data_IF_693502228165
#
_entry.id   IF_693502228165
#
_cell.length_a   1.000
_cell.length_b   1.000
_cell.length_c   1.000
_cell.angle_alpha   90.00
_cell.angle_beta   90.00
_cell.angle_gamma   90.00
#
_symmetry.space_group_name_H-M   'P 1'
#
loop_
_entity.id
_entity.type
_entity.pdbx_description
1 polymer ?
#
# COMPACT_ATOMS: atom_id res chain seq x y z
N UNK A 1 -4.42 -12.22 0.18
CA UNK A 1 -3.39 -11.83 -0.01
C UNK A 1 -2.43 -12.38 1.05
N UNK A 2 -1.04 -12.79 0.91
CA UNK A 2 0.27 -13.53 1.80
C UNK A 2 0.62 -11.93 2.35
N UNK A 3 1.03 -12.23 3.59
CA UNK A 3 1.21 -10.88 4.43
C UNK A 3 2.20 -11.77 5.93
N UNK A 4 3.55 -11.35 5.83
CA UNK A 4 4.45 -11.96 6.75
C UNK A 4 4.09 -11.81 7.69
N UNK A 5 4.27 -13.42 8.68
CA UNK A 5 3.74 -13.46 9.97
C UNK A 5 4.26 -12.50 11.19
N UNK A 6 5.74 -11.67 11.06
CA UNK A 6 6.01 -10.92 11.62
C UNK A 6 5.01 -9.57 11.97
N UNK A 7 4.46 -9.38 10.98
CA UNK A 7 2.87 -8.36 10.89
C UNK A 7 2.40 -8.77 12.28
N UNK A 8 2.56 -8.37 13.68
CA UNK A 8 1.66 -9.22 14.60
C UNK A 8 0.70 -8.17 15.20
N UNK A 9 0.47 -7.04 14.76
CA UNK A 9 -0.56 -6.31 15.22
C UNK A 9 -1.57 -6.08 13.92
N UNK A 10 -2.59 -5.43 14.10
CA UNK A 10 -3.96 -5.63 13.21
C UNK A 10 -4.61 -4.37 13.88
N UNK A 11 -5.27 -3.32 12.78
CA UNK A 11 -6.20 -2.39 12.88
C UNK A 11 -7.04 -2.57 11.86
N UNK A 12 -8.41 -2.69 12.27
CA UNK A 12 -9.95 -2.44 10.93
C UNK A 12 -10.10 -0.88 10.97
N UNK A 13 -10.21 -0.41 9.73
CA UNK A 13 -10.94 0.75 9.74
C UNK A 13 -12.37 0.65 8.67
N UNK A 14 -13.56 1.53 8.21
CA UNK A 14 -13.87 1.65 7.11
C UNK A 14 -13.52 1.52 5.83
N UNK A 15 -13.48 -0.20 5.00
CA UNK A 15 -12.50 -0.29 3.83
C UNK A 15 -11.13 -0.14 3.79
N UNK A 16 -10.47 -0.15 5.45
CA UNK A 16 -9.26 -0.31 5.96
C UNK A 16 -8.96 -1.60 7.02
N UNK A 17 -7.31 -2.05 5.79
CA UNK A 17 -6.73 -2.75 7.36
C UNK A 17 -5.29 -2.23 7.32
N UNK A 18 -4.73 -2.64 8.55
CA UNK A 18 -3.14 -2.02 8.76
C UNK A 18 -2.64 -3.32 9.58
N UNK A 19 -2.10 -4.15 9.15
CA UNK A 19 -0.87 -5.10 9.56
C UNK A 19 0.77 -4.00 9.73
N UNK A 20 0.93 -4.43 11.17
CA UNK A 20 2.68 -3.99 11.52
C UNK A 20 3.42 -4.45 12.06
N UNK A 21 4.47 -4.42 12.29
CA UNK A 21 5.50 -5.26 13.41
C UNK A 21 5.48 -4.25 14.46
N UNK A 22 4.71 -2.63 14.36
CA UNK A 22 4.80 -1.93 15.73
C UNK A 22 6.08 -1.76 16.51
N UNK A 23 7.04 -1.81 16.05
CA UNK A 23 8.01 -1.78 16.54
C UNK A 23 8.70 0.05 16.37
N UNK A 24 9.39 0.43 17.28
CA UNK A 24 9.96 1.98 17.56
C UNK A 24 11.50 2.10 16.32
N UNK A 25 11.58 1.08 15.97
CA UNK A 25 12.39 1.30 15.15
C UNK A 25 12.43 -0.33 14.05
N UNK A 26 13.06 0.22 12.78
CA UNK A 26 12.34 -1.11 11.60
C UNK A 26 10.97 -1.26 11.50
N UNK A 27 10.41 -0.70 11.82
CA UNK A 27 8.98 -0.49 11.48
C UNK A 27 8.10 -0.89 10.12
N UNK A 28 7.77 -1.97 9.78
CA UNK A 28 7.06 -2.76 8.95
C UNK A 28 6.09 -2.72 8.80
N UNK A 29 4.60 -2.05 7.69
CA UNK A 29 3.38 -2.08 7.98
C UNK A 29 2.73 -2.50 6.16
N UNK A 30 1.67 -3.03 6.30
CA UNK A 30 1.21 -3.84 5.49
C UNK A 30 -0.17 -2.96 5.21
N UNK A 31 -0.71 -2.12 4.24
CA UNK A 31 -2.72 -2.04 4.45
C UNK A 31 -3.06 -2.21 3.26
N UNK A 32 -4.14 -2.47 3.33
CA UNK A 32 -5.20 -2.87 2.83
C UNK A 32 -6.38 -2.04 2.52
N UNK A 33 -6.85 -1.28 1.38
CA UNK A 33 -7.43 0.15 1.40
C UNK A 33 -8.52 0.08 0.12
N UNK A 34 -10.10 0.63 -0.14
CA UNK A 34 -10.61 0.23 -0.96
C UNK A 34 -10.95 1.45 -1.15
N UNK A 35 -12.00 2.16 -2.69
CA UNK A 35 -12.77 3.02 -2.54
C UNK A 35 -13.50 3.04 -4.24
N UNK A 36 -14.59 3.37 -3.86
CA UNK A 36 -14.95 3.50 -5.63
C UNK A 36 -14.60 3.67 -6.36
N UNK A 37 -14.49 2.82 -7.66
CA UNK A 37 -13.76 3.26 -8.96
C UNK A 37 -15.33 4.10 -10.17
N UNK A 38 -15.03 5.55 -9.71
CA UNK A 38 -15.58 6.76 -10.32
C UNK A 38 -14.97 7.35 -11.75
N UNK A 39 -13.67 7.56 -11.59
CA UNK A 39 -13.45 8.63 -12.48
C UNK A 39 -12.36 7.93 -13.71
N UNK A 40 -12.24 8.42 -14.63
CA UNK A 40 -11.02 8.49 -15.94
C UNK A 40 -9.69 8.32 -15.61
N UNK A 41 -9.52 9.45 -14.96
CA UNK A 41 -8.20 9.70 -14.14
C UNK A 41 -7.58 8.93 -12.71
N UNK A 42 -8.19 7.86 -12.53
CA UNK A 42 -8.48 7.19 -11.18
C UNK A 42 -6.59 6.76 -11.11
N UNK A 43 -6.06 6.08 -12.28
CA UNK A 43 -4.75 5.75 -12.42
C UNK A 43 -3.92 7.15 -12.82
N UNK A 44 -4.29 8.10 -12.67
CA UNK A 44 -3.10 8.93 -12.77
C UNK A 44 -2.59 9.57 -10.96
N UNK A 45 -1.09 10.02 -11.09
CA UNK A 45 -0.34 10.26 -10.22
C UNK A 45 -1.25 11.42 -9.01
N UNK A 46 -1.73 12.07 -9.76
CA UNK A 46 -2.98 13.41 -8.63
C UNK A 46 -3.87 12.51 -8.05
N UNK A 47 -4.64 11.79 -8.79
CA UNK A 47 -5.58 10.88 -8.57
C UNK A 47 -5.88 9.97 -7.05
N UNK A 48 -4.50 9.39 -7.61
CA UNK A 48 -4.14 8.52 -6.39
C UNK A 48 -3.62 8.77 -5.09
N UNK A 49 -2.89 10.22 -5.33
CA UNK A 49 -1.87 10.75 -4.17
C UNK A 49 -3.31 11.21 -3.13
N UNK A 50 -3.87 11.74 -3.97
CA UNK A 50 -5.19 12.45 -3.25
C UNK A 50 -5.82 11.79 -2.43
N UNK A 51 -6.26 10.45 -3.73
CA UNK A 51 -6.99 9.08 -2.54
C UNK A 51 -6.34 8.51 -1.68
N UNK A 52 -5.48 8.35 -1.61
CA UNK A 52 -3.90 7.43 -0.27
C UNK A 52 -4.35 8.47 0.73
N UNK A 53 -3.96 10.25 0.33
CA UNK A 53 -4.20 11.18 1.63
C UNK A 53 -5.39 11.24 2.35
N UNK A 54 -6.42 11.12 1.69
CA UNK A 54 -7.55 10.99 1.85
C UNK A 54 -8.06 10.07 3.10
N UNK A 55 -7.55 8.71 2.51
CA UNK A 55 -7.55 7.28 3.57
C UNK A 55 -6.83 7.17 4.61
N UNK A 56 -5.38 7.93 4.67
CA UNK A 56 -4.62 8.00 5.53
C UNK A 56 -4.66 9.18 6.11
N UNK A 57 -5.37 9.85 6.33
CA UNK A 57 -5.94 10.75 7.09
C UNK A 57 -6.75 10.52 8.13
N UNK A 58 -7.94 9.53 8.06
CA UNK A 58 -8.12 8.86 8.64
C UNK A 58 -7.78 8.27 9.32
N UNK A 59 -7.25 7.38 8.43
CA UNK A 59 -6.72 5.65 9.44
C UNK A 59 -5.57 6.00 10.45
N UNK A 60 -4.74 6.51 9.80
CA UNK A 60 -3.14 6.70 10.30
C UNK A 60 -3.01 8.40 10.69
N UNK A 61 -3.68 9.03 11.79
CA UNK A 61 -3.28 9.87 12.56
C UNK A 61 -2.08 9.56 13.21
N UNK A 62 -1.74 10.98 13.28
CA UNK A 62 -0.18 11.54 14.14
C UNK A 62 -0.52 11.43 15.42
N UNK A 63 0.63 11.89 16.02
CA UNK A 63 0.45 11.65 17.82
C UNK A 63 -0.49 12.87 18.26
N UNK A 64 -0.32 13.80 17.64
CA UNK A 64 -1.19 15.28 18.16
C UNK A 64 -2.13 15.24 16.90
N UNK A 65 -3.19 16.27 17.34
CA UNK A 65 -4.31 16.97 16.57
C UNK A 65 -4.18 17.53 15.16
N UNK A 66 -4.70 17.65 14.08
CA UNK A 66 -3.82 17.83 12.87
C UNK A 66 -2.82 17.38 12.28
N UNK A 67 -2.14 16.05 12.87
CA UNK A 67 -1.32 15.20 12.06
C UNK A 67 -1.44 14.39 11.66
N UNK A 68 -1.41 13.48 10.58
CA UNK A 68 -1.64 12.42 10.02
C UNK A 68 -0.35 11.88 8.54
N UNK A 69 -0.73 10.72 8.42
CA UNK A 69 0.25 10.28 7.41
C UNK A 69 -0.09 11.05 5.72
N UNK A 70 0.78 11.72 4.95
CA UNK A 70 0.19 12.18 3.56
C UNK A 70 1.84 11.69 2.91
N UNK A 71 1.71 12.02 1.52
CA UNK A 71 2.26 11.66 0.22
C UNK A 71 3.41 12.85 -0.01
N UNK A 72 4.64 12.54 0.10
CA UNK A 72 5.57 13.41 -0.45
C UNK A 72 5.25 13.37 -2.22
N UNK A 73 4.65 14.12 -3.23
CA UNK A 73 3.97 14.04 -3.96
C UNK A 73 4.99 14.38 -5.03
N UNK A 74 6.13 14.91 -4.54
CA UNK A 74 7.54 15.22 -5.41
C UNK A 74 8.39 14.24 -5.85
N UNK A 75 8.63 13.41 -4.65
CA UNK A 75 9.11 12.11 -4.62
C UNK A 75 8.18 10.92 -5.06
N UNK A 76 7.35 10.94 -5.05
CA UNK A 76 6.60 10.06 -5.42
C UNK A 76 6.52 9.93 -7.29
N UNK A 77 6.62 8.59 -7.74
CA UNK A 77 6.41 8.24 -9.02
C UNK A 77 5.32 7.10 -9.45
N UNK A 78 4.63 7.31 -10.65
CA UNK A 78 3.93 6.11 -10.90
C UNK A 78 4.38 5.53 -12.40
N UNK A 79 3.71 4.69 -12.66
CA UNK A 79 3.82 3.48 -13.76
C UNK A 79 2.79 2.76 -13.56
N UNK A 80 2.45 1.79 -15.07
CA UNK A 80 1.35 0.87 -14.85
C UNK A 80 2.61 -0.51 -14.72
N UNK A 81 1.96 -1.58 -14.66
CA UNK A 81 2.57 -2.66 -14.52
C UNK A 81 1.44 -3.78 -14.66
N UNK A 82 1.93 -5.19 -14.91
CA UNK A 82 0.61 -6.10 -15.13
C UNK A 82 1.13 -7.03 -13.61
N UNK A 83 -0.25 -7.16 -13.19
CA UNK A 83 0.09 -8.27 -11.75
C UNK A 83 -1.16 -9.20 -11.92
N UNK A 84 -0.13 -10.77 -11.91
CA UNK A 84 -1.55 -11.62 -12.80
C UNK A 84 -2.40 -11.52 -13.70
N UNK A 85 -1.81 -10.97 -14.94
CA UNK A 85 -2.74 -10.68 -15.87
C UNK A 85 -3.42 -9.37 -16.08
N UNK A 86 -3.31 -8.70 -14.99
CA UNK A 86 -4.75 -7.49 -15.03
C UNK A 86 -3.48 -6.02 -14.59
N UNK A 87 -3.91 -5.12 -15.10
CA UNK A 87 -3.47 -3.87 -15.33
C UNK A 87 -3.24 -4.00 -13.73
N UNK A 88 -2.16 -3.03 -12.87
CA UNK A 88 -2.40 -2.46 -12.13
C UNK A 88 -1.21 -0.91 -12.03
N UNK A 89 -1.96 0.15 -11.23
CA UNK A 89 -0.91 1.23 -11.07
C UNK A 89 -0.27 1.01 -9.75
N UNK A 90 1.19 1.02 -10.06
CA UNK A 90 2.23 0.98 -9.03
C UNK A 90 2.49 2.64 -8.55
N UNK A 91 2.54 2.74 -7.30
CA UNK A 91 2.95 3.99 -7.02
C UNK A 91 4.52 3.91 -5.80
N UNK A 92 5.06 4.29 -6.07
CA UNK A 92 6.64 4.36 -5.23
C UNK A 92 6.92 5.55 -4.91
N UNK A 93 6.77 5.81 -3.70
CA UNK A 93 7.54 7.65 -2.84
C UNK A 93 8.00 7.63 -1.76
N UNK A 94 8.18 9.03 -1.22
CA UNK A 94 8.08 8.94 0.35
C UNK A 94 6.72 9.11 0.81
N UNK A 95 5.85 8.93 1.96
CA UNK A 95 5.66 9.23 3.22
C UNK A 95 6.00 10.11 4.07
N UNK A 96 5.16 11.03 4.86
CA UNK A 96 5.71 11.62 6.00
C UNK A 96 4.66 11.98 7.17
N UNK A 97 4.94 11.87 7.91
CA UNK A 97 3.55 12.86 8.89
C UNK A 97 3.39 14.19 9.00
N UNK A 98 2.72 14.90 8.48
CA UNK A 98 2.58 16.53 9.09
C UNK A 98 2.89 17.05 10.18
N UNK A 99 3.63 18.12 9.83
CA UNK A 99 3.93 18.70 10.85
C UNK A 99 4.87 17.44 11.91
N UNK A 100 5.50 16.99 11.69
CA UNK A 100 6.33 15.65 12.04
C UNK A 100 7.89 15.66 11.43
N UNK A 101 8.67 14.92 11.90
CA UNK A 101 9.78 14.68 11.44
C UNK A 101 10.19 12.84 10.77
N UNK A 102 9.14 12.01 10.91
CA UNK A 102 8.74 11.09 10.25
C UNK A 102 8.22 10.89 9.23
N UNK A 103 8.72 10.08 8.45
CA UNK A 103 8.66 9.29 7.10
C UNK A 103 9.40 8.68 6.38
N UNK A 104 9.05 8.02 5.85
CA UNK A 104 9.79 6.41 4.71
C UNK A 104 9.15 5.97 3.97
N UNK A 105 9.95 5.47 2.94
CA UNK A 105 9.64 4.86 1.44
C UNK A 105 8.27 4.12 1.78
N UNK A 106 7.48 3.93 0.34
CA UNK A 106 5.99 3.39 0.20
C UNK A 106 5.77 2.99 -0.93
N UNK A 107 5.50 1.75 -1.11
CA UNK A 107 5.03 1.06 -2.72
C UNK A 107 3.81 0.46 -2.07
N UNK A 108 2.93 1.19 -3.55
CA UNK A 108 1.48 0.13 -3.77
C UNK A 108 1.08 -0.06 -4.45
N UNK A 109 0.28 -1.14 -5.00
CA UNK A 109 -0.37 -1.06 -6.41
C UNK A 109 -1.84 -1.15 -6.40
N UNK A 110 -2.12 -0.44 -7.16
CA UNK A 110 -3.84 0.14 -7.29
C UNK A 110 -4.18 -0.33 -8.50
N UNK A 111 -5.46 -1.08 -8.00
CA UNK A 111 -5.92 -2.78 -9.31
C UNK A 111 -7.63 -2.25 -8.78
N UNK A 112 -8.23 -2.30 -10.09
CA UNK A 112 -9.97 -2.76 -9.99
C UNK A 112 -10.33 -3.97 -10.06
N UNK A 113 -11.35 -3.62 -9.10
CA UNK A 113 -11.96 -4.89 -8.52
C UNK A 113 -13.33 -4.69 -9.17
N UNK A 114 -13.44 -5.10 -10.46
CA UNK A 114 -14.23 -5.09 -11.78
C UNK A 114 -16.27 -5.80 -10.86
N UNK A 115 -16.02 -6.50 -10.00
CA UNK A 115 -16.88 -7.39 -9.58
C UNK A 115 -17.80 -6.37 -8.77
N UNK A 116 -16.98 -5.17 -7.65
CA UNK A 116 -17.33 -4.82 -6.93
C UNK A 116 -17.12 -3.35 -7.28
N UNK A 117 -16.85 -2.93 -8.39
CA UNK A 117 -16.76 -1.71 -9.39
C UNK A 117 -16.01 -0.99 -8.16
N UNK A 118 -14.65 -1.35 -7.58
CA UNK A 118 -13.83 -0.44 -6.56
C UNK A 118 -12.77 -0.32 -7.21
N UNK A 119 -11.76 0.44 -6.35
CA UNK A 119 -10.65 0.49 -7.02
C UNK A 119 -9.83 -0.27 -4.99
N UNK A 120 -9.01 -1.46 -5.20
CA UNK A 120 -8.51 -2.34 -4.46
C UNK A 120 -6.85 -1.21 -4.05
N UNK A 121 -6.78 -1.07 -3.59
CA UNK A 121 -5.07 -0.50 -3.43
C UNK A 121 -3.89 -1.47 -1.90
N UNK A 122 -3.16 -2.38 -2.51
CA UNK A 122 -2.48 -2.90 -1.72
C UNK A 122 -1.01 -2.33 -1.83
N UNK A 123 -0.70 -2.05 0.01
CA UNK A 123 0.69 -0.56 0.17
C UNK A 123 1.34 -1.30 1.18
N UNK A 124 2.47 -1.15 1.36
CA UNK A 124 3.91 -1.33 2.02
C UNK A 124 4.43 -0.21 2.00
N UNK A 125 4.63 0.17 3.68
CA UNK A 125 5.43 0.78 4.06
C UNK A 125 6.27 0.84 5.32
N UNK A 126 7.72 1.78 5.36
CA UNK A 126 8.33 1.04 6.00
C UNK A 126 9.03 2.65 7.01
N UNK A 127 9.14 2.52 8.30
CA UNK A 127 9.79 3.65 9.20
C UNK A 127 10.57 2.80 9.99
N UNK A 128 12.04 3.26 9.77
CA UNK A 128 13.38 2.91 9.91
C UNK A 128 14.25 4.27 9.99
N UNK A 129 14.44 4.75 11.28
CA UNK A 129 14.89 6.08 11.22
C UNK A 129 16.78 5.82 10.81
N UNK A 130 17.33 4.88 11.43
CA UNK A 130 18.70 4.56 11.58
C UNK A 130 19.38 3.08 10.44
N UNK A 131 18.62 2.81 9.66
CA UNK A 131 18.96 2.00 9.10
C UNK A 131 18.65 2.03 7.76
N UNK A 132 19.07 1.27 6.82
CA UNK A 132 18.69 0.96 5.21
C UNK A 132 17.30 0.64 4.64
N UNK A 133 16.96 1.71 4.24
CA UNK A 133 15.00 1.07 4.21
C UNK A 133 14.90 0.25 3.14
N UNK A 134 16.31 0.48 2.26
CA UNK A 134 15.68 -0.60 0.62
C UNK A 134 15.47 -2.18 0.72
N UNK A 135 16.12 -2.82 1.78
CA UNK A 135 15.83 -4.18 1.98
C UNK A 135 15.22 -4.66 2.57
N UNK A 136 14.99 -3.67 3.97
CA UNK A 136 12.92 -3.60 4.41
C UNK A 136 12.13 -3.41 3.24
N UNK A 137 12.19 -2.68 2.63
CA UNK A 137 10.75 -2.06 1.53
C UNK A 137 10.81 -3.58 0.34
N UNK A 138 11.71 -3.77 -0.07
CA UNK A 138 11.96 -4.84 -0.82
C UNK A 138 11.19 -6.27 -0.26
N UNK A 139 11.80 -6.44 0.84
CA UNK A 139 11.43 -7.84 1.64
C UNK A 139 9.55 -8.11 1.79
N UNK A 140 8.46 -6.70 2.27
CA UNK A 140 7.57 -6.52 2.18
C UNK A 140 6.70 -6.21 0.51
N UNK A 141 7.74 -6.06 -0.50
CA UNK A 141 6.60 -5.73 -1.80
C UNK A 141 6.75 -6.86 -2.45
N UNK A 142 6.64 -8.34 -2.48
CA UNK A 142 6.66 -9.28 -2.78
C UNK A 142 5.37 -9.64 -2.37
N UNK A 143 4.91 -9.06 -1.09
CA UNK A 143 3.40 -9.19 -0.45
C UNK A 143 2.24 -8.74 -1.64
N UNK A 144 2.27 -7.70 -2.63
CA UNK A 144 1.78 -6.66 -3.08
C UNK A 144 1.53 -7.82 -4.41
N UNK A 145 2.34 -8.48 -4.88
CA UNK A 145 1.72 -9.61 -5.71
C UNK A 145 1.15 -10.42 -5.54
N UNK A 146 0.68 -11.11 -4.27
CA UNK A 146 0.27 -11.63 -4.03
C UNK A 146 -1.28 -11.24 -3.56
N UNK A 147 -1.97 -10.41 -3.61
CA UNK A 147 -3.48 -9.83 -3.83
C UNK A 147 -3.80 -10.61 -5.05
N UNK A 148 -5.18 -11.34 -4.41
CA UNK A 148 -6.20 -11.28 -5.42
C UNK A 148 -7.37 -10.54 -4.69
N UNK A 149 -8.02 -10.61 -6.42
CA UNK A 149 -9.49 -10.00 -6.04
C UNK A 149 -10.65 -11.03 -6.69
N UNK A 150 -11.66 -10.34 -6.46
CA UNK A 150 -12.75 -11.63 -6.76
C UNK A 150 -12.90 -11.51 -8.33
N UNK A 151 -13.28 -12.73 -8.57
CA UNK A 151 -13.01 -13.42 -10.33
C UNK A 151 -11.59 -13.61 -10.94
N UNK A 152 -10.80 -13.14 -9.94
CA UNK A 152 -9.44 -13.90 -10.61
C UNK A 152 -9.38 -15.55 -10.16
N UNK A 153 -8.89 -16.03 -11.20
CA UNK A 153 -8.47 -18.01 -11.16
C UNK A 153 -7.23 -17.72 -10.34
N UNK A 154 -7.45 -19.03 -9.68
CA UNK A 154 -6.00 -19.40 -8.99
C UNK A 154 -4.76 -19.36 -10.13
N UNK A 155 -3.67 -18.70 -10.36
CA UNK A 155 -2.79 -20.07 -10.71
C UNK A 155 -2.03 -20.34 -10.04
N UNK A 156 -2.54 -22.04 -11.11
CA UNK A 156 -2.09 -23.53 -11.03
C UNK A 156 -0.79 -23.00 -10.71
N UNK A 157 -0.18 -23.13 -9.70
CA UNK A 157 1.36 -23.50 -9.59
C UNK A 157 1.73 -25.08 -10.90
N UNK A 158 2.44 -24.36 -11.80
CA UNK A 158 3.02 -25.81 -12.48
C UNK A 158 3.60 -26.88 -11.80
N UNK A 159 3.14 -27.47 -10.89
CA UNK A 159 3.65 -28.83 -10.98
C UNK A 159 4.53 -29.57 -12.17
N UNK A 160 5.39 -28.77 -12.44
CA UNK A 160 6.32 -29.38 -13.43
C UNK A 160 7.64 -29.54 -13.37
N UNK A 161 8.03 -30.45 -11.96
CA UNK A 161 9.35 -30.85 -12.02
C UNK A 161 9.18 -32.67 -12.01
N UNK A 162 9.77 -32.65 -13.58
CA UNK A 162 9.76 -34.04 -13.89
C UNK A 162 11.31 -34.38 -13.88
#
# INVERSE_FOLDING_TARGET
VWVSGELSSFKEGEDFYWFGTNTATRDRNFVIYSYPYTAYDTFTKEYFTHKRDSVMRVNIPGAREGMYMETDTLMTKVKGLNVQGQYALEARGLWRVKADMMGGPFVSHARVDTVNNRVVVAEVFVYSPDTRKRDLIRQMEASLYTLRLPGEKATQANDSIK
#
